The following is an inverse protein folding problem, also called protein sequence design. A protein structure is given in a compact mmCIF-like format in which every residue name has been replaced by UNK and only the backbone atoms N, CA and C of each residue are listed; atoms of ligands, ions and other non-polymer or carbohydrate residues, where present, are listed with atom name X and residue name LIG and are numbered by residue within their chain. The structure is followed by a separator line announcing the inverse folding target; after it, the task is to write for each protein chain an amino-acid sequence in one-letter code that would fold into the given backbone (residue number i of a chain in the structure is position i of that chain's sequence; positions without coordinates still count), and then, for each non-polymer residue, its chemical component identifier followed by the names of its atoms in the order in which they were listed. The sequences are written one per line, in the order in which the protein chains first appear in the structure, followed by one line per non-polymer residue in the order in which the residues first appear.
data_IF_268619257511
#
_entry.id   IF_268619257511
#
_cell.length_a   1.000
_cell.length_b   1.000
_cell.length_c   1.000
_cell.angle_alpha   90.00
_cell.angle_beta   90.00
_cell.angle_gamma   90.00
#
_symmetry.space_group_name_H-M   'P 1'
#
loop_
_entity.id
_entity.type
_entity.pdbx_description
1 polymer ?
#
# COMPACT_ATOMS: atom_id res chain seq x y z
N UNK A 1 30.92 19.11 -14.62
CA UNK A 1 29.17 19.08 -15.19
C UNK A 1 28.41 18.33 -15.69
N UNK A 2 29.52 17.17 -16.22
CA UNK A 2 28.88 15.80 -17.26
C UNK A 2 28.26 14.92 -16.58
N UNK A 3 27.98 15.01 -15.24
CA UNK A 3 28.31 13.77 -14.24
C UNK A 3 26.24 14.11 -13.98
N UNK A 4 26.08 15.31 -13.68
CA UNK A 4 24.82 15.67 -13.61
C UNK A 4 23.82 15.73 -14.41
N UNK A 5 24.33 16.11 -16.04
CA UNK A 5 23.34 16.26 -16.88
C UNK A 5 23.25 14.27 -17.02
N UNK A 6 24.16 13.27 -16.82
CA UNK A 6 23.89 11.63 -17.13
C UNK A 6 22.54 11.31 -15.77
N UNK A 7 23.09 11.68 -14.75
CA UNK A 7 21.97 12.08 -13.52
C UNK A 7 20.35 12.07 -14.01
N UNK A 8 20.40 13.39 -14.41
CA UNK A 8 19.29 14.23 -14.50
C UNK A 8 18.73 13.55 -15.98
N UNK A 9 19.45 13.01 -17.17
CA UNK A 9 18.56 12.14 -17.93
C UNK A 9 18.72 10.76 -17.84
N UNK A 10 19.00 9.75 -16.81
CA UNK A 10 18.83 8.73 -16.23
C UNK A 10 17.68 9.26 -15.50
N UNK A 11 17.05 10.08 -14.81
CA UNK A 11 15.59 10.27 -14.60
C UNK A 11 14.42 10.70 -15.16
N UNK A 12 14.55 11.30 -16.16
CA UNK A 12 13.92 11.79 -17.15
C UNK A 12 13.59 10.32 -18.26
N UNK A 13 14.74 9.64 -18.08
CA UNK A 13 14.16 8.45 -18.87
C UNK A 13 13.75 7.26 -18.31
N UNK A 14 13.64 7.13 -16.67
CA UNK A 14 12.71 6.67 -15.92
C UNK A 14 11.31 7.20 -15.61
N UNK A 15 11.58 8.35 -15.64
CA UNK A 15 10.06 8.94 -15.96
C UNK A 15 8.97 8.52 -17.02
N UNK A 16 10.08 8.64 -18.36
CA UNK A 16 9.37 8.32 -19.36
C UNK A 16 8.90 6.82 -19.71
N UNK A 17 9.77 6.09 -19.30
CA UNK A 17 9.12 4.31 -19.53
C UNK A 17 8.26 3.85 -18.55
N UNK A 18 7.09 4.98 -18.28
CA UNK A 18 5.57 4.55 -17.54
C UNK A 18 5.24 3.52 -18.80
N UNK A 19 5.74 2.25 -18.64
CA UNK A 19 5.34 1.08 -18.53
C UNK A 19 3.72 1.13 -17.71
N UNK A 20 2.46 1.28 -18.75
CA UNK A 20 0.74 0.98 -18.26
C UNK A 20 0.88 0.43 -17.07
N UNK A 21 0.72 1.53 -16.40
CA UNK A 21 0.34 1.15 -14.83
C UNK A 21 -1.09 1.07 -14.46
N UNK A 22 -1.38 -0.33 -15.46
CA UNK A 22 -2.85 -1.04 -15.64
C UNK A 22 -3.08 -1.61 -14.25
N UNK A 23 -1.99 -2.46 -13.75
CA UNK A 23 -1.94 -3.20 -12.17
C UNK A 23 -2.43 -2.36 -11.43
N UNK A 24 -2.89 -1.48 -11.14
CA UNK A 24 -3.30 -0.82 -9.67
C UNK A 24 -4.86 -2.28 -9.68
N UNK A 25 -4.48 -3.83 -9.24
CA UNK A 25 -5.48 -4.17 -8.97
C UNK A 25 -5.33 -4.69 -7.51
N UNK A 26 -6.32 -3.72 -7.02
CA UNK A 26 -6.24 -3.40 -5.46
C UNK A 26 -6.53 -4.65 -4.95
N UNK A 27 -7.60 -5.56 -5.32
CA UNK A 27 -7.45 -6.90 -4.71
C UNK A 27 -8.69 -8.03 -5.78
N UNK A 28 -8.51 -8.86 -5.55
CA UNK A 28 -9.24 -9.67 -6.59
C UNK A 28 -9.88 -10.99 -5.58
N UNK A 29 -10.16 -10.28 -4.80
CA UNK A 29 -10.96 -11.40 -3.55
C UNK A 29 -12.66 -11.18 -3.18
N UNK A 30 -13.54 -12.48 -3.85
CA UNK A 30 -14.65 -11.75 -3.72
C UNK A 30 -15.36 -11.57 -2.66
N UNK A 31 -14.36 -11.45 -1.28
CA UNK A 31 -14.58 -11.35 -0.27
C UNK A 31 -15.00 -9.93 0.38
N UNK A 32 -14.60 -9.00 -0.65
CA UNK A 32 -14.39 -7.81 -1.05
C UNK A 32 -15.81 -7.05 -1.11
N UNK A 33 -16.55 -7.88 -1.73
CA UNK A 33 -17.87 -7.10 -2.26
C UNK A 33 -18.62 -6.61 -0.56
N UNK A 34 -18.67 -7.43 0.62
CA UNK A 34 -18.90 -6.68 1.87
C UNK A 34 -18.16 -5.72 2.94
N UNK A 35 -19.10 -4.51 3.34
CA UNK A 35 -18.36 -4.07 4.29
C UNK A 35 -17.61 -2.99 3.69
N UNK A 36 -16.31 -2.62 4.30
CA UNK A 36 -15.13 -1.88 3.86
C UNK A 36 -14.45 -2.27 3.24
N UNK A 37 -14.27 -3.55 2.49
CA UNK A 37 -13.77 -4.22 1.58
C UNK A 37 -12.62 -5.17 2.63
N UNK A 38 -11.12 -5.34 2.26
CA UNK A 38 -10.13 -5.89 2.79
C UNK A 38 -9.32 -4.62 3.31
N UNK A 39 -9.06 -4.48 4.55
CA UNK A 39 -8.16 -3.90 5.58
C UNK A 39 -6.99 -3.68 4.84
N UNK A 40 -6.55 -2.71 4.97
CA UNK A 40 -4.91 -2.55 4.87
C UNK A 40 -4.77 -2.53 6.10
N UNK A 41 -3.41 -3.16 6.17
CA UNK A 41 -2.38 -3.40 7.38
C UNK A 41 -1.40 -1.95 7.89
N UNK A 42 -1.93 -1.24 8.56
CA UNK A 42 -1.52 0.17 9.29
C UNK A 42 0.44 0.17 9.66
N UNK A 43 0.51 -1.13 9.48
CA UNK A 43 2.02 -1.03 9.96
C UNK A 43 2.86 -0.99 9.01
N UNK A 44 4.49 -0.60 9.41
CA UNK A 44 4.87 -0.01 8.04
C UNK A 44 6.56 -1.14 7.97
N UNK A 45 7.06 -1.21 6.92
CA UNK A 45 7.48 -2.40 6.93
C UNK A 45 8.70 -3.25 7.79
N UNK A 46 9.01 -2.15 8.66
CA UNK A 46 9.86 -2.95 10.01
C UNK A 46 8.98 -3.47 11.14
N UNK A 47 7.71 -2.95 11.15
CA UNK A 47 6.59 -3.08 11.81
C UNK A 47 5.99 -4.36 11.36
N UNK A 48 5.52 -4.39 10.00
CA UNK A 48 4.66 -5.54 9.68
C UNK A 48 5.98 -6.94 9.82
N UNK A 49 7.09 -6.77 9.38
CA UNK A 49 8.34 -7.71 9.50
C UNK A 49 8.47 -8.48 11.05
N UNK A 50 7.63 -7.45 11.75
CA UNK A 50 7.89 -8.34 13.23
C UNK A 50 6.41 -8.69 13.73
N UNK A 51 5.20 -8.97 13.05
CA UNK A 51 4.06 -9.06 13.15
C UNK A 51 2.50 -8.23 13.46
N UNK A 52 3.38 -6.42 12.85
CA UNK A 52 2.48 -5.93 13.10
C UNK A 52 3.01 -4.90 14.47
N UNK A 53 3.84 -4.96 14.72
CA UNK A 53 3.94 -4.22 16.42
C UNK A 53 4.31 -3.01 15.83
N UNK A 54 4.43 -1.80 16.67
CA UNK A 54 4.50 -0.53 16.03
C UNK A 54 4.12 0.76 17.34
N UNK A 55 3.75 0.64 18.40
CA UNK A 55 2.67 1.69 19.02
C UNK A 55 4.57 1.42 20.50
N UNK A 56 5.24 0.38 20.88
CA UNK A 56 6.54 0.61 21.66
C UNK A 56 7.81 0.70 20.49
N UNK A 57 7.75 0.76 19.03
CA UNK A 57 8.66 1.12 18.36
C UNK A 57 8.72 2.09 17.93
N UNK A 58 10.54 2.46 19.08
CA UNK A 58 11.53 4.13 18.47
C UNK A 58 12.55 3.70 17.54
N UNK A 59 12.34 3.57 16.87
CA UNK A 59 13.64 3.64 15.65
C UNK A 59 14.24 4.93 14.81
N UNK A 60 15.28 5.05 14.92
CA UNK A 60 15.69 6.75 14.05
C UNK A 60 15.69 6.15 12.62
N UNK A 61 15.26 4.92 11.94
CA UNK A 61 15.75 4.64 10.57
C UNK A 61 14.45 4.05 10.26
N UNK A 62 13.56 4.21 10.67
CA UNK A 62 11.76 4.15 9.91
C UNK A 62 10.81 5.55 10.77
N UNK A 63 9.70 5.49 9.42
CA UNK A 63 8.72 6.60 10.00
C UNK A 63 8.02 5.43 10.34
N UNK A 64 6.82 6.04 11.78
CA UNK A 64 6.57 4.99 12.26
C UNK A 64 4.91 5.75 12.84
N UNK A 65 4.07 6.11 11.89
CA UNK A 65 2.78 6.19 12.54
C UNK A 65 2.04 5.91 13.17
N UNK A 66 2.22 4.57 13.50
CA UNK A 66 1.43 4.34 15.06
C UNK A 66 2.05 4.87 16.23
N UNK A 67 2.89 5.61 16.36
CA UNK A 67 3.43 6.17 17.38
C UNK A 67 3.90 7.42 16.63
N UNK A 68 3.51 8.69 17.30
CA UNK A 68 4.09 9.63 16.83
C UNK A 68 5.01 10.35 17.52
N UNK A 69 4.97 9.66 18.87
CA UNK A 69 6.20 9.74 19.66
C UNK A 69 7.82 9.77 19.38
N UNK A 70 7.40 8.06 18.74
CA UNK A 70 8.97 8.25 18.15
C UNK A 70 9.90 8.94 17.20
N UNK A 71 8.49 9.62 16.66
CA UNK A 71 9.36 10.35 15.07
C UNK A 71 10.65 11.48 15.97
N UNK A 72 10.70 11.93 17.50
CA UNK A 72 11.68 12.79 17.75
C UNK A 72 13.05 12.06 17.94
N UNK A 73 13.26 10.98 17.56
CA UNK A 73 14.53 10.21 18.03
C UNK A 73 15.18 10.06 16.55
N UNK A 74 14.60 11.05 15.16
CA UNK A 74 15.66 11.31 14.79
C UNK A 74 16.93 12.27 14.46
N UNK A 75 17.46 12.23 13.82
CA UNK A 75 18.64 13.28 13.41
C UNK A 75 18.34 14.16 13.12
N UNK A 76 18.77 15.28 13.40
CA UNK A 76 18.12 16.66 13.38
C UNK A 76 18.79 17.26 11.41
N UNK A 77 19.53 16.34 11.03
CA UNK A 77 19.73 16.72 9.52
C UNK A 77 19.05 15.78 8.40
N UNK A 78 18.60 14.44 9.13
CA UNK A 78 18.13 13.77 8.69
C UNK A 78 16.59 13.74 8.16
N UNK A 79 16.63 13.38 6.89
CA UNK A 79 15.04 13.52 5.83
C UNK A 79 14.61 11.97 5.63
N UNK A 80 13.84 11.48 5.91
CA UNK A 80 13.05 10.51 5.44
C UNK A 80 11.95 10.47 4.69
N UNK A 81 12.12 9.44 4.04
CA UNK A 81 11.27 9.25 2.45
C UNK A 81 11.13 7.76 2.79
N UNK A 82 9.86 7.37 3.30
CA UNK A 82 9.41 5.90 3.65
C UNK A 82 8.19 5.55 2.32
N UNK A 83 8.96 4.32 1.64
CA UNK A 83 7.56 4.12 0.49
C UNK A 83 7.21 2.87 0.80
N UNK A 84 6.26 1.76 0.81
CA UNK A 84 5.49 0.75 1.50
C UNK A 84 5.01 0.17 -0.04
N UNK A 85 5.53 -0.54 -0.38
CA UNK A 85 4.68 -1.73 -1.47
C UNK A 85 4.50 -3.04 -0.84
N UNK A 86 3.38 -3.63 -1.48
CA UNK A 86 3.00 -5.39 -1.13
C UNK A 86 2.91 -5.84 -2.40
N UNK A 87 3.30 -7.26 -2.80
CA UNK A 87 2.47 -8.09 -3.98
C UNK A 87 2.49 -8.98 -2.69
N UNK A 88 0.89 -9.88 -3.12
CA UNK A 88 -0.04 -11.05 -2.36
C UNK A 88 -0.13 -11.76 -3.83
N UNK A 89 0.08 -12.94 -2.66
CA UNK A 89 0.00 -14.06 -4.07
C UNK A 89 -1.56 -14.84 -2.90
N UNK A 90 -2.76 -15.09 -3.72
CA UNK A 90 -3.92 -15.58 -3.41
C UNK A 90 -4.23 -16.54 -4.26
N UNK A 91 -4.30 -18.15 -3.71
CA UNK A 91 -4.72 -19.38 -4.24
C UNK A 91 -6.18 -19.29 -3.62
N UNK A 92 -7.42 -19.46 -4.35
CA UNK A 92 -8.40 -20.08 -4.58
C UNK A 92 -9.26 -20.88 -4.66
N UNK A 93 -9.43 -22.26 -4.26
CA UNK A 93 -10.21 -23.89 -4.35
C UNK A 93 -11.49 -23.79 -4.41
N UNK A 94 -12.46 -24.27 -5.51
CA UNK A 94 -13.53 -24.22 -5.11
C UNK A 94 -13.64 -25.95 -5.86
N UNK A 95 -14.15 -26.53 -5.43
CA UNK A 95 -15.13 -27.88 -6.46
C UNK A 95 -13.71 -28.57 -7.10
N UNK A 96 -12.42 -28.57 -7.21
CA UNK A 96 -11.74 -29.27 -7.30
C UNK A 96 -10.80 -27.98 -8.61
N UNK A 97 -11.35 -26.95 -8.67
CA UNK A 97 -10.61 -25.66 -9.68
C UNK A 97 -9.67 -25.15 -8.88
N UNK A 98 -8.52 -24.56 -8.54
CA UNK A 98 -7.60 -23.89 -8.06
C UNK A 98 -7.14 -22.54 -9.07
N UNK A 99 -7.70 -21.25 -8.82
CA UNK A 99 -7.42 -19.92 -9.74
C UNK A 99 -6.12 -19.66 -8.37
N UNK A 100 -5.39 -18.71 -9.23
CA UNK A 100 -4.24 -18.46 -8.46
C UNK A 100 -4.21 -16.56 -8.77
N UNK A 101 -4.06 -15.91 -7.72
CA UNK A 101 -4.36 -14.53 -8.56
C UNK A 101 -2.81 -13.51 -7.80
N UNK A 102 -2.37 -12.91 -8.14
CA UNK A 102 -0.83 -12.08 -7.67
C UNK A 102 -1.83 -10.39 -8.47
N UNK A 103 -1.69 -9.66 -7.05
CA UNK A 103 -1.81 -8.75 -6.74
C UNK A 103 -1.00 -7.95 -6.33
N UNK A 104 -0.50 -6.36 -6.40
CA UNK A 104 -0.02 -5.78 -6.27
C UNK A 104 -0.45 -4.12 -5.55
N UNK A 105 0.32 -3.70 -4.72
CA UNK A 105 -1.05 -2.48 -4.02
C UNK A 105 0.12 -1.81 -3.10
N UNK A 106 0.18 -0.56 -3.74
CA UNK A 106 0.80 0.83 -2.69
C UNK A 106 0.02 0.68 -1.37
N UNK A 107 1.16 0.46 -0.48
CA UNK A 107 0.95 0.57 1.24
C UNK A 107 0.85 1.68 1.60
N UNK A 108 1.71 2.47 1.60
CA UNK A 108 1.96 3.97 2.36
C UNK A 108 2.94 4.34 1.31
N UNK A 109 2.69 6.22 2.11
CA UNK A 109 4.31 7.08 1.22
C UNK A 109 4.11 7.96 2.73
N UNK A 110 5.23 8.01 2.82
CA UNK A 110 5.24 8.55 4.77
C UNK A 110 6.68 9.52 4.22
N UNK A 111 6.45 10.20 4.49
CA UNK A 111 8.01 11.65 5.68
C UNK A 111 7.85 11.76 6.58
N UNK A 112 9.24 11.81 6.97
CA UNK A 112 9.54 12.70 8.20
C UNK A 112 10.93 13.24 8.07
N UNK A 113 10.34 14.44 9.03
CA UNK A 113 11.35 15.34 9.01
C UNK A 113 11.53 15.82 10.15
N UNK A 114 13.40 16.26 10.87
CA UNK A 114 12.80 17.16 12.13
C UNK A 114 12.66 18.90 11.90
N UNK A 115 11.95 19.33 12.59
CA UNK A 115 12.33 20.87 12.45
C UNK A 115 13.26 21.49 13.09
N UNK A 116 13.19 20.73 14.12
CA UNK A 116 14.85 21.31 15.31
C UNK A 116 14.94 19.97 15.98
N UNK A 117 16.22 20.20 16.54
CA UNK A 117 16.71 18.89 17.39
C UNK A 117 15.71 18.37 18.57
N UNK A 118 15.11 19.24 18.57
CA UNK A 118 13.50 18.54 19.74
C UNK A 118 12.59 18.12 18.72
N UNK A 119 12.22 18.66 17.83
CA UNK A 119 10.88 19.07 17.01
C UNK A 119 10.81 18.05 15.64
N UNK A 120 10.37 17.31 15.31
CA UNK A 120 10.20 16.12 13.73
C UNK A 120 8.84 16.14 14.26
N UNK A 121 8.03 16.14 12.54
CA UNK A 121 7.15 15.89 12.15
C UNK A 121 7.05 15.06 10.72
N UNK A 122 5.91 14.25 10.86
CA UNK A 122 5.71 13.28 9.64
C UNK A 122 4.25 13.84 9.20
N UNK A 123 4.24 13.25 8.06
CA UNK A 123 3.30 13.74 7.25
C UNK A 123 3.12 12.08 6.24
N UNK A 124 1.82 11.74 6.01
CA UNK A 124 1.93 10.74 4.93
C UNK A 124 0.66 9.71 4.41
N UNK A 125 0.60 9.21 3.32
CA UNK A 125 -1.18 8.96 2.57
C UNK A 125 -0.52 7.38 2.79
N UNK A 126 -1.86 6.86 3.92
CA UNK A 126 -1.93 5.06 3.82
C UNK A 126 -3.35 4.91 3.00
N UNK A 127 -3.25 4.03 2.16
CA UNK A 127 -4.45 3.45 1.68
C UNK A 127 -5.32 2.47 3.28
N UNK A 128 -6.44 2.61 3.57
CA UNK A 128 -6.92 1.87 5.09
C UNK A 128 -7.73 0.55 4.51
N UNK A 129 -8.35 0.49 3.12
CA UNK A 129 -8.96 -0.26 2.81
C UNK A 129 -9.44 -0.11 1.24
N UNK A 130 -8.72 -1.73 0.59
CA UNK A 130 -9.65 -2.08 -0.74
C UNK A 130 -10.72 -3.11 -1.16
N UNK A 131 -11.42 -2.11 -1.98
CA UNK A 131 -12.26 -2.82 -2.96
C UNK A 131 -12.14 -3.48 -4.01
N UNK A 132 -12.14 -4.84 -4.35
CA UNK A 132 -11.99 -5.41 -5.96
C UNK A 132 -12.13 -7.05 -5.53
N UNK A 133 -13.72 -6.87 -6.25
CA UNK A 133 -13.78 -7.99 -6.80
C UNK A 133 -14.11 -8.30 -8.15
N UNK A 134 -13.60 -9.33 -8.52
CA UNK A 134 -14.40 -10.04 -10.07
C UNK A 134 -14.46 -11.61 -10.20
N UNK A 135 -16.23 -11.31 -10.18
CA UNK A 135 -16.26 -12.85 -9.94
C UNK A 135 -17.73 -13.42 -11.07
N UNK A 136 -17.76 -14.36 -11.88
CA UNK A 136 -18.79 -14.50 -12.74
C UNK A 136 -18.96 -16.00 -12.86
N UNK A 137 -20.05 -16.32 -12.82
CA UNK A 137 -20.44 -18.09 -13.26
C UNK A 137 -21.62 -17.84 -14.31
N UNK A 138 -21.01 -18.42 -15.43
CA UNK A 138 -21.39 -19.00 -16.49
C UNK A 138 -22.68 -20.65 -16.47
N UNK A 139 -23.75 -19.81 -16.31
CA UNK A 139 -25.07 -20.79 -16.34
C UNK A 139 -25.39 -21.42 -17.50
N UNK A 140 -25.89 -23.08 -17.63
CA UNK A 140 -26.25 -23.42 -18.94
C UNK A 140 -28.01 -22.82 -19.23
N UNK A 141 -28.57 -21.98 -20.05
CA UNK A 141 -29.86 -21.55 -20.11
C UNK A 141 -31.03 -22.83 -20.07
N UNK A 142 -31.53 -23.19 -19.22
CA UNK A 142 -32.40 -24.47 -19.18
C UNK A 142 -33.07 -24.30 -20.40
N UNK A 143 -33.06 -25.53 -21.40
CA UNK A 143 -33.21 -26.19 -22.51
C UNK A 143 -32.67 -25.09 -24.15
N UNK A 144 -31.11 -24.45 -23.94
CA UNK A 144 -30.95 -24.42 -25.02
C UNK A 144 -29.49 -24.28 -24.91
N UNK A 145 -28.71 -24.33 -26.19
CA UNK A 145 -27.01 -24.66 -25.90
C UNK A 145 -26.45 -23.18 -25.78
N UNK A 146 -26.98 -22.19 -24.95
CA UNK A 146 -26.62 -20.91 -25.05
C UNK A 146 -26.48 -20.87 -23.48
N UNK A 147 -25.18 -19.90 -23.39
CA UNK A 147 -24.39 -19.45 -21.90
C UNK A 147 -24.63 -18.54 -21.05
N UNK A 148 -25.13 -18.31 -19.89
CA UNK A 148 -25.35 -17.05 -19.51
C UNK A 148 -23.83 -16.67 -18.82
N UNK A 149 -23.37 -15.84 -18.79
CA UNK A 149 -22.49 -15.28 -18.35
C UNK A 149 -22.85 -14.25 -17.13
N UNK A 150 -22.91 -14.13 -15.69
CA UNK A 150 -23.32 -12.99 -15.22
C UNK A 150 -21.63 -12.77 -14.37
N UNK A 151 -21.42 -11.53 -14.55
CA UNK A 151 -20.04 -10.96 -14.02
C UNK A 151 -20.65 -9.92 -12.66
N UNK A 152 -20.00 -9.99 -11.85
CA UNK A 152 -20.27 -9.31 -11.15
C UNK A 152 -18.87 -8.41 -10.62
N UNK A 153 -18.43 -7.23 -10.84
CA UNK A 153 -17.34 -6.77 -11.15
C UNK A 153 -17.62 -5.60 -9.51
N UNK A 154 -16.81 -4.79 -9.06
CA UNK A 154 -16.75 -3.27 -8.38
C UNK A 154 -15.24 -3.23 -7.43
N UNK A 155 -14.81 -1.78 -8.17
CA UNK A 155 -13.42 -1.68 -7.27
C UNK A 155 -13.54 -0.10 -6.56
N UNK A 156 -12.11 0.10 -5.77
CA UNK A 156 -12.84 1.08 -4.71
C UNK A 156 -11.56 0.99 -3.79
N UNK A 157 -11.70 1.44 -2.38
CA UNK A 157 -10.82 1.90 -1.39
C UNK A 157 -10.98 3.35 -0.73
N UNK A 158 -10.49 3.01 0.50
CA UNK A 158 -10.59 4.21 1.48
C UNK A 158 -8.91 5.06 1.65
N UNK A 159 -8.43 5.95 1.27
CA UNK A 159 -7.09 6.40 1.64
C UNK A 159 -7.21 7.38 2.90
N UNK A 160 -6.40 7.34 3.66
CA UNK A 160 -5.93 8.49 4.92
C UNK A 160 -4.93 9.04 4.82
N UNK A 161 -5.05 10.66 4.61
CA UNK A 161 -3.60 11.62 4.78
C UNK A 161 -3.88 11.52 6.32
N UNK A 162 -2.63 11.54 6.68
CA UNK A 162 -1.80 11.46 8.51
C UNK A 162 -1.05 12.59 8.42
N UNK A 163 -1.18 13.56 9.61
CA UNK A 163 -0.16 14.31 10.13
C UNK A 163 0.27 14.23 11.21
N UNK A 164 1.57 14.07 11.84
CA UNK A 164 1.51 13.96 13.31
C UNK A 164 3.13 14.75 13.52
N UNK A 165 3.37 15.40 15.06
CA UNK A 165 4.08 16.27 15.25
C UNK A 165 4.65 15.35 16.56
N UNK A 166 5.85 15.85 16.85
CA UNK A 166 6.47 15.00 18.37
C UNK A 166 7.41 15.69 18.85
N UNK A 167 7.28 15.97 20.08
CA UNK A 167 8.59 16.88 21.08
C UNK A 167 9.46 15.76 21.50
N UNK A 168 10.73 16.46 22.22
CA UNK A 168 11.66 15.43 23.37
C UNK A 168 12.01 16.81 24.24
N UNK A 169 11.34 16.92 25.35
CA UNK A 169 11.27 17.50 26.25
C UNK A 169 12.67 17.37 26.94
N UNK A 170 13.49 16.70 27.17
CA UNK A 170 14.70 16.55 27.55
C UNK A 170 15.80 15.79 26.70
#
# INVERSE_FOLDING_TARGET
MLRSKKVVALFSALILSQVSLIAQNNTNSPYTRFGWGQLADPSFGAGKAMGGIGYGLRNNKQVNPLNPASYSNVDSLTFMLDIGVTAQMSRFEQGGTSTKNINGNLEYIAMQFPIHKKLAVSIGLLPVSFVGYEYGSSEKVDGSDVYATQVFNGTGGLSEVYGGISYKPF
#
